data_IF_766693666554
#
_entry.id   IF_766693666554
#
_cell.length_a   1.000
_cell.length_b   1.000
_cell.length_c   1.000
_cell.angle_alpha   90.00
_cell.angle_beta   90.00
_cell.angle_gamma   90.00
#
_symmetry.space_group_name_H-M   'P 1'
#
loop_
_entity.id
_entity.type
_entity.pdbx_description
1 polymer ?
#
# COMPACT_ATOMS: atom_id res chain seq x y z
N UNK A 1 11.36 1.50 17.09
CA UNK A 1 11.22 1.87 15.52
C UNK A 1 11.99 0.28 15.04
N UNK A 2 13.20 0.32 15.82
CA UNK A 2 14.33 -0.95 15.09
C UNK A 2 13.90 -2.15 15.51
N UNK A 3 13.72 -2.59 17.01
CA UNK A 3 13.29 -3.98 17.51
C UNK A 3 12.19 -3.89 16.53
N UNK A 4 11.01 -3.50 16.04
CA UNK A 4 9.86 -4.05 15.31
C UNK A 4 9.94 -4.02 13.74
N UNK A 5 11.26 -3.10 13.37
CA UNK A 5 11.75 -3.42 12.36
C UNK A 5 12.77 -4.59 11.85
N UNK A 6 13.81 -5.11 13.04
CA UNK A 6 14.65 -6.12 12.71
C UNK A 6 13.58 -7.81 12.66
N UNK A 7 12.60 -7.63 13.32
CA UNK A 7 11.62 -8.93 13.60
C UNK A 7 10.93 -9.17 12.38
N UNK A 8 10.11 -7.79 11.49
CA UNK A 8 9.66 -8.13 10.35
C UNK A 8 10.94 -8.39 9.30
N UNK A 9 12.05 -7.56 9.12
CA UNK A 9 12.90 -7.86 8.14
C UNK A 9 13.48 -9.65 8.14
N UNK A 10 13.44 -10.28 9.64
CA UNK A 10 13.94 -11.40 9.52
C UNK A 10 12.47 -12.38 9.35
N UNK A 11 11.52 -12.35 9.64
CA UNK A 11 10.19 -12.74 8.71
C UNK A 11 10.37 -12.93 7.56
N UNK A 12 10.95 -11.97 6.92
CA UNK A 12 10.48 -11.31 5.31
C UNK A 12 11.38 -12.38 4.40
N UNK A 13 12.87 -12.13 5.28
CA UNK A 13 14.10 -13.03 4.82
C UNK A 13 13.56 -14.56 4.74
N UNK A 14 13.02 -14.98 5.89
CA UNK A 14 12.62 -16.27 6.12
C UNK A 14 11.32 -16.63 4.75
N UNK A 15 10.71 -15.92 4.62
CA UNK A 15 9.78 -16.03 3.36
C UNK A 15 10.40 -16.55 2.19
N UNK A 16 11.34 -15.32 1.91
CA UNK A 16 11.70 -15.47 0.40
C UNK A 16 12.88 -16.10 0.15
N UNK A 17 13.24 -17.07 0.49
CA UNK A 17 14.34 -18.06 0.30
C UNK A 17 15.48 -17.11 -0.55
N UNK A 18 15.16 -16.11 -0.82
CA UNK A 18 16.18 -15.73 -2.04
C UNK A 18 16.57 -13.83 -1.77
N UNK A 19 17.48 -13.51 -1.57
CA UNK A 19 17.19 -11.81 -1.16
C UNK A 19 17.51 -11.01 -2.33
N UNK A 20 15.99 -11.35 -2.76
CA UNK A 20 15.75 -10.14 -3.73
C UNK A 20 15.74 -8.82 -3.48
N UNK A 21 16.77 -7.38 -3.68
CA UNK A 21 16.82 -6.38 -3.01
C UNK A 21 15.43 -5.46 -3.91
N UNK A 22 14.62 -6.29 -5.17
CA UNK A 22 13.45 -5.50 -5.44
C UNK A 22 12.31 -5.99 -4.70
N UNK A 23 12.52 -6.47 -3.72
CA UNK A 23 11.33 -7.18 -2.68
C UNK A 23 10.81 -5.57 -2.09
N UNK A 24 12.06 -4.60 -1.45
CA UNK A 24 11.99 -3.27 -0.95
C UNK A 24 10.62 -2.45 -2.11
N UNK A 25 11.05 -2.55 -3.28
CA UNK A 25 10.72 -1.45 -4.37
C UNK A 25 8.97 -1.28 -4.93
N UNK A 26 8.78 -0.42 -3.87
CA UNK A 26 6.96 -0.01 -4.12
C UNK A 26 6.67 -0.45 -3.02
N UNK A 27 7.01 -0.55 -1.59
CA UNK A 27 6.38 -0.53 -0.31
C UNK A 27 5.97 0.56 -0.06
N UNK A 28 7.14 1.51 -0.03
CA UNK A 28 6.35 3.09 -0.21
C UNK A 28 5.20 3.95 -0.58
N UNK A 29 5.31 3.46 -2.04
CA UNK A 29 3.92 3.57 -2.55
C UNK A 29 2.52 2.91 -2.58
N UNK A 30 3.25 1.59 -2.03
CA UNK A 30 1.54 0.88 -1.23
C UNK A 30 1.46 1.56 0.15
N UNK A 31 2.13 1.98 0.85
CA UNK A 31 1.88 2.80 2.36
C UNK A 31 1.18 4.00 2.41
N UNK A 32 1.76 4.26 1.00
CA UNK A 32 1.23 6.00 0.83
C UNK A 32 -0.22 5.26 0.37
N UNK A 33 -0.42 4.66 -0.48
CA UNK A 33 -1.63 4.20 -1.08
C UNK A 33 -3.04 3.90 0.05
N UNK A 34 -2.22 2.90 0.81
CA UNK A 34 -2.85 2.81 1.78
C UNK A 34 -3.62 3.82 3.23
N UNK A 35 -2.79 4.82 3.18
CA UNK A 35 -3.23 6.16 4.17
C UNK A 35 -4.16 6.79 3.45
N UNK A 36 -4.25 7.01 2.03
CA UNK A 36 -4.89 7.86 1.19
C UNK A 36 -6.45 6.76 0.81
N UNK A 37 -6.37 5.26 0.73
CA UNK A 37 -7.77 5.17 0.74
C UNK A 37 -8.25 4.72 1.97
N UNK A 38 -7.66 5.20 3.22
CA UNK A 38 -8.19 4.95 4.50
C UNK A 38 -8.66 6.27 4.94
N UNK A 39 -8.28 7.35 4.09
CA UNK A 39 -9.06 8.59 3.90
C UNK A 39 -7.82 9.22 5.22
N UNK A 40 -6.59 9.36 5.54
CA UNK A 40 -6.29 10.30 5.88
C UNK A 40 -5.55 11.28 5.38
N UNK A 41 -5.89 12.48 5.38
CA UNK A 41 -5.06 13.99 4.72
C UNK A 41 -3.45 13.82 4.34
N UNK A 42 -3.20 13.92 2.97
CA UNK A 42 -1.55 13.62 2.29
C UNK A 42 -1.18 15.53 3.14
N UNK A 43 -2.40 16.47 3.55
CA UNK A 43 -1.74 17.72 3.38
C UNK A 43 -1.45 18.29 5.09
N UNK A 44 -1.49 16.96 5.79
CA UNK A 44 -1.66 17.23 7.41
C UNK A 44 -3.08 17.60 7.85
N UNK A 45 -2.91 16.62 9.23
CA UNK A 45 -3.86 17.04 10.58
C UNK A 45 -5.21 15.98 10.66
N UNK A 46 -5.87 15.25 9.52
CA UNK A 46 -7.03 14.57 9.78
C UNK A 46 -6.94 13.31 9.11
N UNK A 47 -6.75 12.30 10.15
CA UNK A 47 -7.10 10.59 9.91
C UNK A 47 -6.72 9.83 11.14
N UNK A 48 -7.67 8.75 10.74
CA UNK A 48 -7.85 7.53 11.99
C UNK A 48 -6.92 6.84 11.85
N UNK A 49 -5.82 6.48 12.65
CA UNK A 49 -5.37 4.62 12.71
C UNK A 49 -6.68 3.54 12.29
N UNK A 50 -7.65 4.27 12.53
CA UNK A 50 -8.33 2.80 11.80
C UNK A 50 -9.00 2.83 10.99
N UNK A 51 -8.93 4.15 9.57
CA UNK A 51 -9.19 4.14 8.97
C UNK A 51 -8.01 3.99 7.27
N UNK A 52 -6.96 4.00 8.42
CA UNK A 52 -5.72 3.60 7.39
C UNK A 52 -5.82 1.87 7.42
N UNK A 53 -5.74 1.16 8.88
CA UNK A 53 -5.63 -0.02 9.01
C UNK A 53 -6.61 -0.85 7.84
N UNK A 54 -7.72 -0.16 7.78
CA UNK A 54 -8.89 -0.86 6.77
C UNK A 54 -8.29 -0.21 5.53
N UNK A 55 -7.83 0.54 5.24
CA UNK A 55 -7.42 1.51 3.43
C UNK A 55 -5.91 0.00 3.32
N UNK A 56 -4.96 -0.50 4.25
CA UNK A 56 -3.75 -1.45 4.06
C UNK A 56 -4.70 -2.63 4.45
N UNK A 57 -6.02 -3.04 4.40
CA UNK A 57 -6.46 -4.53 4.39
C UNK A 57 -7.07 -4.54 3.00
N UNK A 58 -7.75 -3.31 2.25
CA UNK A 58 -8.36 -3.09 1.12
C UNK A 58 -7.47 -3.59 0.17
N UNK A 59 -5.98 -2.67 -0.05
CA UNK A 59 -4.45 -3.10 -0.72
C UNK A 59 -4.32 -4.34 -0.76
N UNK A 60 -4.23 -5.09 0.38
CA UNK A 60 -3.81 -6.10 0.59
C UNK A 60 -4.97 -7.15 -0.20
N UNK A 61 -5.91 -6.90 0.11
CA UNK A 61 -6.78 -7.79 -0.41
C UNK A 61 -6.91 -7.20 -1.71
N UNK A 62 -6.54 -6.04 -2.74
CA UNK A 62 -6.42 -6.06 -4.21
C UNK A 62 -5.54 -6.56 -4.65
N UNK A 63 -4.00 -6.81 -3.65
CA UNK A 63 -3.35 -7.04 -4.49
C UNK A 63 -3.05 -8.37 -4.62
N UNK A 64 -3.60 -8.93 -3.38
CA UNK A 64 -3.71 -10.83 -3.40
C UNK A 64 -4.83 -11.03 -4.28
N UNK A 65 -6.33 -10.57 -5.09
CA UNK A 65 -6.95 -10.67 -5.54
C UNK A 65 -6.77 -10.27 -7.05
N UNK A 66 -6.00 -9.30 -7.54
CA UNK A 66 -5.12 -9.13 -8.33
C UNK A 66 -3.96 -10.63 -9.42
N UNK A 67 -3.48 -11.06 -8.09
CA UNK A 67 -2.43 -12.50 -7.84
C UNK A 67 -3.18 -13.52 -8.39
N UNK A 68 -4.69 -13.83 -7.91
CA UNK A 68 -5.55 -14.86 -8.30
C UNK A 68 -6.25 -15.14 -9.25
N UNK A 69 -6.27 -13.27 -10.06
CA UNK A 69 -6.75 -13.12 -11.82
C UNK A 69 -5.83 -13.21 -12.32
N UNK A 70 -4.50 -14.02 -11.88
CA UNK A 70 -3.24 -14.52 -12.73
C UNK A 70 -2.61 -12.78 -13.52
N UNK A 71 -2.71 -11.65 -12.93
CA UNK A 71 -2.27 -10.02 -13.58
C UNK A 71 -0.88 -10.75 -13.09
N UNK A 72 0.13 -10.95 -14.14
CA UNK A 72 1.34 -10.93 -13.97
C UNK A 72 1.89 -9.68 -13.50
N UNK A 73 3.31 -9.86 -12.16
CA UNK A 73 3.83 -8.99 -11.53
C UNK A 73 4.11 -7.96 -11.81
N UNK A 74 4.46 -7.79 -13.05
CA UNK A 74 4.50 -6.36 -14.21
C UNK A 74 3.28 -5.62 -14.40
N UNK A 75 2.11 -5.88 -14.18
CA UNK A 75 0.73 -5.14 -14.51
C UNK A 75 0.59 -4.73 -12.83
N UNK A 76 0.71 -5.73 -11.98
CA UNK A 76 0.11 -5.10 -10.77
C UNK A 76 1.29 -4.11 -10.21
N UNK A 77 1.70 -3.11 -10.43
CA UNK A 77 2.26 -1.68 -9.91
C UNK A 77 1.83 -0.93 -10.59
N UNK A 78 1.43 -1.27 -12.07
CA UNK A 78 0.60 -0.30 -12.57
C UNK A 78 -1.11 0.02 -12.42
N UNK A 79 -1.69 -1.20 -11.88
CA UNK A 79 -2.92 -1.23 -11.47
C UNK A 79 -3.06 -0.41 -10.19
N UNK A 80 -2.16 -0.85 -9.35
CA UNK A 80 -2.36 -0.02 -7.58
C UNK A 80 -1.84 1.41 -8.12
N UNK A 81 -0.86 2.25 -9.26
CA UNK A 81 -0.44 3.44 -9.43
C UNK A 81 -2.22 3.85 -9.93
N UNK A 82 -2.71 3.79 -10.79
CA UNK A 82 -4.18 3.91 -11.36
C UNK A 82 -5.31 3.87 -10.31
N UNK A 83 -5.11 2.83 -9.30
CA UNK A 83 -6.07 2.83 -7.98
C UNK A 83 -5.53 4.35 -7.23
N UNK A 84 -4.54 4.52 -7.07
CA UNK A 84 -3.80 5.79 -6.39
C UNK A 84 -4.17 7.00 -7.01
N UNK A 85 -3.86 7.33 -8.25
CA UNK A 85 -4.64 8.34 -8.68
C UNK A 85 -5.93 8.61 -9.09
N UNK A 86 -6.59 7.65 -9.01
CA UNK A 86 -8.10 7.48 -8.92
C UNK A 86 -8.69 7.69 -6.77
N UNK A 87 -8.31 7.15 -6.35
CA UNK A 87 -8.43 7.82 -4.80
C UNK A 87 -8.00 9.38 -4.80
N UNK A 88 -6.66 9.64 -5.39
CA UNK A 88 -6.30 11.32 -4.85
C UNK A 88 -7.46 11.95 -5.53
N UNK A 89 -7.67 12.03 -6.45
CA UNK A 89 -8.54 12.74 -7.45
C UNK A 89 -10.02 12.67 -6.88
N UNK A 90 -10.27 11.59 -6.36
CA UNK A 90 -11.56 11.92 -5.92
C UNK A 90 -11.75 12.53 -4.45
N UNK A 91 -9.94 11.87 -3.69
CA UNK A 91 -10.34 13.10 -2.07
C UNK A 91 -9.75 14.44 -2.36
N UNK A 92 -9.13 14.89 -3.65
CA UNK A 92 -9.16 16.30 -3.98
C UNK A 92 -9.99 16.93 -4.66
N UNK A 93 -10.97 16.29 -4.77
CA UNK A 93 -12.39 16.55 -5.40
C UNK A 93 -13.63 17.44 -4.33
N UNK A 94 -13.37 16.41 -3.37
CA UNK A 94 -13.99 16.25 -2.16
C UNK A 94 -13.72 17.57 -0.89
N UNK A 95 -12.38 17.34 -0.91
CA UNK A 95 -11.48 18.84 0.28
C UNK A 95 -12.17 20.07 -0.56
N UNK A 96 -12.24 20.07 -2.41
CA UNK A 96 -13.00 21.39 -2.64
C UNK A 96 -14.39 21.57 -2.66
N UNK A 97 -15.08 21.12 -2.41
CA UNK A 97 -15.88 20.86 -1.97
C UNK A 97 -17.15 21.35 -0.87
#
# INVERSE_FOLDING_TARGET
SGLTAGIAAMVYLLRLNIGSPIAGVGYELNAIAAVIIGGTSLSGGKGSIIGTLVGACILQVLSTGLQLLGVGDNFKPIVIGLVIVLAVILDAYRERL
#
